data_IF_613672040638
#
_entry.id   IF_613672040638
#
_cell.length_a   1.000
_cell.length_b   1.000
_cell.length_c   1.000
_cell.angle_alpha   90.00
_cell.angle_beta   90.00
_cell.angle_gamma   90.00
#
_symmetry.space_group_name_H-M   'P 1'
#
loop_
_entity.id
_entity.type
_entity.pdbx_description
1 polymer ?
#
# COMPACT_ATOMS: atom_id res chain seq x y z
N UNK A 1 -35.22 27.83 -13.72
CA UNK A 1 -35.56 27.68 -12.07
C UNK A 1 -34.39 25.91 -12.15
N UNK A 2 -33.59 25.56 -10.85
CA UNK A 2 -33.12 24.52 -11.19
C UNK A 2 -33.68 23.31 -9.68
N UNK A 3 -34.59 22.30 -10.53
CA UNK A 3 -35.09 21.35 -9.53
C UNK A 3 -34.57 21.31 -8.49
N UNK A 4 -35.30 21.63 -7.44
CA UNK A 4 -34.12 21.51 -6.03
C UNK A 4 -34.27 19.59 -5.41
N UNK A 5 -33.98 18.76 -6.11
CA UNK A 5 -33.83 17.86 -5.81
C UNK A 5 -33.89 17.28 -4.07
N UNK A 6 -35.01 15.67 -4.13
CA UNK A 6 -34.73 15.59 -2.57
C UNK A 6 -33.98 15.31 -2.00
N UNK A 7 -33.40 16.22 -1.21
CA UNK A 7 -31.77 15.40 -0.81
C UNK A 7 -32.43 14.36 0.32
N UNK A 8 -31.50 13.50 0.34
CA UNK A 8 -31.15 12.17 0.87
C UNK A 8 -29.91 12.42 1.57
N UNK A 9 -30.24 12.28 3.22
CA UNK A 9 -29.54 12.00 4.28
C UNK A 9 -28.92 10.61 3.89
N UNK A 10 -27.24 10.81 4.40
CA UNK A 10 -27.15 9.92 4.75
C UNK A 10 -27.77 8.52 5.11
N UNK A 11 -28.08 8.67 6.24
CA UNK A 11 -28.51 7.63 7.15
C UNK A 11 -29.75 6.87 6.54
N UNK A 12 -30.10 7.56 5.40
CA UNK A 12 -31.77 7.16 4.49
C UNK A 12 -31.44 6.59 3.32
N UNK A 13 -29.35 6.06 3.12
CA UNK A 13 -29.45 5.02 2.41
C UNK A 13 -30.37 3.75 2.22
N UNK A 14 -30.69 3.67 0.97
CA UNK A 14 -31.08 1.88 1.03
C UNK A 14 -30.09 1.21 0.36
N UNK A 15 -29.70 -0.40 0.91
CA UNK A 15 -29.16 -0.98 0.21
C UNK A 15 -28.72 -0.97 -1.58
N UNK A 16 -29.65 -1.02 -2.16
CA UNK A 16 -29.92 -1.22 -3.76
C UNK A 16 -29.90 0.36 -4.35
N UNK A 17 -29.30 1.56 -3.21
CA UNK A 17 -29.19 2.96 -4.20
C UNK A 17 -27.92 2.81 -4.79
N UNK A 18 -27.64 3.49 -6.07
CA UNK A 18 -26.69 3.41 -6.51
C UNK A 18 -26.38 5.24 -6.51
N UNK A 19 -24.91 5.28 -6.67
CA UNK A 19 -24.68 7.23 -5.97
C UNK A 19 -23.57 6.62 -7.53
N UNK A 20 -23.99 7.87 -8.58
CA UNK A 20 -23.28 7.79 -9.73
C UNK A 20 -22.11 8.61 -9.63
N UNK A 21 -20.89 7.60 -8.66
CA UNK A 21 -19.19 7.78 -9.29
C UNK A 21 -18.89 6.89 -9.00
N UNK A 22 -17.33 7.29 -9.05
CA UNK A 22 -16.55 6.14 -9.29
C UNK A 22 -16.06 5.89 -7.80
N UNK A 23 -16.61 6.28 -6.95
CA UNK A 23 -15.72 6.15 -5.42
C UNK A 23 -16.98 4.62 -5.59
N UNK A 24 -18.15 4.84 -5.81
CA UNK A 24 -19.39 4.01 -5.53
C UNK A 24 -19.06 2.61 -5.86
N UNK A 25 -18.70 1.17 -5.51
CA UNK A 25 -17.80 0.06 -6.15
C UNK A 25 -19.16 -0.64 -6.69
N UNK A 26 -20.44 -0.49 -6.91
CA UNK A 26 -21.41 -0.97 -8.04
C UNK A 26 -21.61 -0.05 -9.23
N UNK A 27 -21.81 0.96 -8.85
CA UNK A 27 -21.61 1.67 -10.35
C UNK A 27 -19.90 2.11 -10.88
N UNK A 28 -18.99 1.89 -10.25
CA UNK A 28 -17.30 1.57 -10.58
C UNK A 28 -17.33 0.09 -11.09
N UNK A 29 -18.30 -0.94 -10.50
CA UNK A 29 -17.80 -2.30 -11.66
C UNK A 29 -18.43 -2.08 -12.69
N UNK A 30 -20.06 -1.68 -12.76
CA UNK A 30 -21.24 -1.92 -14.13
C UNK A 30 -19.97 -0.55 -14.98
N UNK A 31 -19.21 0.69 -15.00
CA UNK A 31 -18.88 1.55 -15.90
C UNK A 31 -17.96 0.62 -16.23
N UNK A 32 -17.28 -0.14 -15.23
CA UNK A 32 -15.72 -0.64 -16.05
C UNK A 32 -15.62 -2.16 -16.97
N UNK A 33 -16.91 -2.75 -16.67
CA UNK A 33 -17.12 -3.89 -17.68
C UNK A 33 -17.61 -3.43 -18.82
N UNK A 34 -18.56 -2.06 -19.15
CA UNK A 34 -18.65 -1.25 -20.04
C UNK A 34 -17.19 -1.00 -21.07
N UNK A 35 -16.70 -0.09 -20.11
CA UNK A 35 -15.85 0.75 -20.50
C UNK A 35 -14.48 -0.67 -21.45
N UNK A 36 -14.53 -1.89 -20.99
CA UNK A 36 -13.94 -2.77 -21.67
C UNK A 36 -14.70 -3.26 -22.62
N UNK A 37 -15.84 -3.24 -22.80
CA UNK A 37 -16.89 -3.36 -24.01
C UNK A 37 -16.70 -2.35 -25.06
N UNK A 38 -16.70 -1.03 -24.98
CA UNK A 38 -16.49 -0.03 -25.48
C UNK A 38 -14.99 -0.26 -26.16
N UNK A 39 -13.74 -0.48 -25.73
CA UNK A 39 -12.07 -1.09 -26.19
C UNK A 39 -12.17 -1.79 -27.09
N UNK A 40 -12.87 -3.40 -26.50
CA UNK A 40 -13.19 -4.25 -27.25
C UNK A 40 -13.51 -3.79 -29.12
N UNK A 41 -14.67 -2.72 -29.24
CA UNK A 41 -15.47 -2.57 -30.09
C UNK A 41 -14.27 -1.68 -30.73
N UNK A 42 -13.56 -0.78 -30.07
CA UNK A 42 -12.73 0.71 -31.16
C UNK A 42 -11.63 0.06 -31.62
N UNK A 43 -11.28 -1.52 -32.17
CA UNK A 43 -10.09 -1.81 -32.21
C UNK A 43 -9.66 -1.26 -33.92
N UNK A 44 -10.54 -1.23 -34.65
CA UNK A 44 -10.53 -0.20 -35.73
C UNK A 44 -9.80 0.76 -35.75
N UNK A 45 -10.04 1.42 -34.72
CA UNK A 45 -9.56 3.28 -34.34
C UNK A 45 -10.66 4.05 -34.81
N UNK A 46 -11.66 3.67 -35.22
CA UNK A 46 -12.77 4.22 -35.77
C UNK A 46 -13.82 4.62 -34.74
N UNK A 47 -14.43 5.84 -34.05
CA UNK A 47 -15.03 5.87 -32.77
C UNK A 47 -16.16 5.29 -33.75
N UNK A 48 -17.60 4.87 -33.55
CA UNK A 48 -18.77 4.53 -33.58
C UNK A 48 -19.81 5.00 -33.03
N UNK A 49 -20.07 6.26 -33.57
CA UNK A 49 -20.84 7.34 -32.24
C UNK A 49 -22.04 6.42 -31.74
N UNK A 50 -22.90 5.67 -32.78
CA UNK A 50 -24.47 5.17 -32.46
C UNK A 50 -23.99 4.07 -31.69
N UNK A 51 -23.10 3.26 -31.26
CA UNK A 51 -22.42 2.24 -30.46
C UNK A 51 -22.43 2.53 -29.59
N UNK A 52 -21.73 4.06 -28.83
CA UNK A 52 -21.65 4.43 -27.92
C UNK A 52 -22.48 5.40 -27.10
N UNK A 53 -23.72 5.76 -28.14
CA UNK A 53 -24.95 5.90 -27.60
C UNK A 53 -25.64 4.47 -27.20
N UNK A 54 -25.39 3.34 -27.57
CA UNK A 54 -26.34 2.20 -27.22
C UNK A 54 -25.70 1.85 -25.64
N UNK A 55 -24.60 1.87 -25.52
CA UNK A 55 -23.92 1.52 -24.57
C UNK A 55 -24.34 2.37 -23.64
N UNK A 56 -24.08 3.79 -23.51
CA UNK A 56 -24.85 4.65 -22.67
C UNK A 56 -26.23 4.65 -22.05
N UNK A 57 -26.90 3.92 -22.86
CA UNK A 57 -28.71 3.77 -22.63
C UNK A 57 -28.67 2.12 -22.33
N UNK A 58 -28.03 1.61 -22.51
CA UNK A 58 -27.45 0.31 -21.27
C UNK A 58 -26.49 0.17 -20.09
N UNK A 59 -25.95 0.13 -20.08
CA UNK A 59 -25.30 1.45 -18.92
C UNK A 59 -26.79 1.66 -17.70
N UNK A 60 -27.91 2.41 -18.04
CA UNK A 60 -28.58 3.37 -17.49
C UNK A 60 -29.53 2.64 -17.20
N UNK A 61 -30.08 2.10 -17.91
CA UNK A 61 -31.23 0.50 -18.17
C UNK A 61 -30.57 -0.20 -16.78
N UNK A 62 -29.20 -0.93 -16.88
CA UNK A 62 -28.64 -1.61 -15.97
C UNK A 62 -28.51 -1.04 -14.63
N UNK A 63 -28.52 0.01 -14.42
CA UNK A 63 -28.13 0.54 -13.23
C UNK A 63 -29.77 0.73 -12.48
N UNK A 64 -30.82 1.43 -13.86
CA UNK A 64 -32.64 1.21 -13.41
C UNK A 64 -32.75 -0.07 -12.46
N UNK A 65 -32.38 -0.69 -13.07
CA UNK A 65 -33.28 -2.73 -13.23
C UNK A 65 -32.21 -2.86 -12.29
N UNK A 66 -31.25 -2.20 -11.54
CA UNK A 66 -30.62 -2.78 -10.35
C UNK A 66 -31.83 -2.22 -8.86
N UNK A 67 -32.70 -1.48 -8.98
CA UNK A 67 -33.77 -1.17 -8.52
C UNK A 67 -34.08 -0.51 -6.96
N UNK A 68 -32.81 0.22 -7.03
CA UNK A 68 -32.71 1.69 -5.72
C UNK A 68 -32.62 2.83 -7.32
N UNK A 69 -32.52 4.05 -6.11
CA UNK A 69 -32.51 5.30 -6.34
C UNK A 69 -30.84 5.62 -7.25
N UNK A 70 -31.50 6.46 -8.15
CA UNK A 70 -29.87 6.91 -8.50
C UNK A 70 -29.91 8.10 -7.97
N UNK A 71 -28.71 8.05 -7.03
CA UNK A 71 -28.50 9.70 -5.71
C UNK A 71 -26.56 9.96 -6.71
N UNK A 72 -26.66 11.40 -6.54
CA UNK A 72 -25.18 12.23 -6.54
C UNK A 72 -24.97 12.66 -5.58
N UNK A 73 -24.10 13.23 -4.80
CA UNK A 73 -23.08 14.00 -3.66
C UNK A 73 -23.70 14.85 -3.83
N UNK A 74 -24.45 15.97 -3.41
CA UNK A 74 -24.38 17.15 -2.89
C UNK A 74 -23.06 17.98 -3.03
N UNK A 75 -22.31 17.55 -2.47
CA UNK A 75 -20.99 17.79 -2.95
C UNK A 75 -19.64 16.81 -2.80
N UNK A 76 -18.97 16.68 -3.68
CA UNK A 76 -18.33 15.14 -3.52
C UNK A 76 -17.21 15.64 -2.85
N UNK A 77 -16.91 16.68 -2.44
CA UNK A 77 -15.63 16.97 -1.23
C UNK A 77 -16.33 16.81 -0.04
N UNK A 78 -17.38 16.32 0.29
CA UNK A 78 -17.75 16.04 1.79
C UNK A 78 -19.18 15.33 1.74
N UNK A 79 -18.42 13.92 1.52
CA UNK A 79 -19.42 12.62 0.94
C UNK A 79 -20.62 12.97 2.38
N UNK A 80 -20.49 13.86 3.42
CA UNK A 80 -21.14 13.78 4.62
C UNK A 80 -22.65 14.68 4.40
N UNK A 81 -22.32 15.37 3.22
CA UNK A 81 -23.42 16.40 3.11
C UNK A 81 -24.20 15.65 2.77
N UNK A 82 -24.24 14.41 2.41
CA UNK A 82 -26.01 13.84 1.98
C UNK A 82 -25.77 13.86 0.71
N UNK A 83 -27.22 13.28 -0.24
CA UNK A 83 -27.13 12.78 -1.40
C UNK A 83 -28.52 13.74 -1.87
N UNK A 84 -28.36 13.98 -3.23
CA UNK A 84 -29.59 14.34 -3.76
C UNK A 84 -30.22 12.91 -4.61
N UNK A 85 -31.23 12.79 -4.80
CA UNK A 85 -32.08 11.83 -5.87
C UNK A 85 -32.07 12.60 -7.08
N UNK A 86 -31.33 11.73 -8.26
CA UNK A 86 -31.12 12.97 -9.44
C UNK A 86 -32.14 11.66 -10.33
N UNK A 87 -32.69 12.69 -11.39
CA UNK A 87 -33.93 12.44 -12.69
C UNK A 87 -33.32 11.87 -13.79
N UNK A 88 -33.93 11.12 -14.43
CA UNK A 88 -33.82 10.39 -15.27
C UNK A 88 -32.51 10.93 -16.39
N UNK A 89 -32.78 12.19 -16.98
CA UNK A 89 -32.27 12.86 -17.66
C UNK A 89 -30.71 13.24 -17.32
N UNK A 90 -30.84 13.71 -15.94
CA UNK A 90 -29.80 14.37 -15.43
C UNK A 90 -28.68 12.57 -15.33
N UNK A 91 -29.02 11.80 -14.84
CA UNK A 91 -28.37 10.37 -14.82
C UNK A 91 -28.10 9.69 -15.84
N UNK A 92 -29.00 9.94 -17.18
CA UNK A 92 -28.18 10.18 -18.49
C UNK A 92 -27.30 10.52 -18.75
N UNK A 93 -27.06 11.81 -18.45
CA UNK A 93 -26.35 13.02 -18.91
C UNK A 93 -24.88 12.50 -18.28
N UNK A 94 -24.86 12.40 -16.64
CA UNK A 94 -23.74 12.25 -15.92
C UNK A 94 -22.90 10.95 -16.29
N UNK A 95 -24.13 9.62 -16.73
CA UNK A 95 -23.37 8.45 -17.23
C UNK A 95 -22.54 8.47 -18.64
N UNK A 96 -23.23 9.51 -19.39
CA UNK A 96 -22.07 9.67 -21.08
C UNK A 96 -21.60 10.76 -20.57
N UNK A 97 -21.47 11.65 -19.82
CA UNK A 97 -19.83 12.54 -19.30
C UNK A 97 -19.20 11.80 -19.00
N UNK A 98 -19.15 10.77 -17.85
CA UNK A 98 -18.22 9.32 -17.12
C UNK A 98 -17.59 8.80 -18.63
N UNK A 99 -18.34 8.31 -19.42
CA UNK A 99 -17.89 7.70 -20.63
C UNK A 99 -17.15 8.68 -21.73
N UNK A 100 -17.76 9.77 -21.80
CA UNK A 100 -16.79 10.26 -22.88
C UNK A 100 -15.62 10.85 -22.60
N UNK A 101 -15.36 11.46 -21.20
CA UNK A 101 -13.82 11.61 -19.86
C UNK A 101 -13.40 10.23 -20.16
N UNK A 102 -13.77 9.47 -19.90
CA UNK A 102 -12.75 7.73 -20.06
C UNK A 102 -12.37 7.94 -21.02
N UNK A 103 -13.34 7.85 -22.49
CA UNK A 103 -12.72 7.95 -24.14
C UNK A 103 -11.41 8.66 -24.01
N UNK A 104 -11.68 10.35 -23.92
CA UNK A 104 -10.37 11.33 -23.55
C UNK A 104 -9.58 11.02 -23.06
N UNK A 105 -9.49 10.60 -21.83
CA UNK A 105 -8.25 9.76 -21.12
C UNK A 105 -7.83 8.05 -21.36
N UNK A 106 -7.70 7.49 -22.56
CA UNK A 106 -7.53 6.10 -22.96
C UNK A 106 -6.54 6.35 -23.15
N UNK A 107 -5.10 7.42 -23.83
CA UNK A 107 -4.15 7.07 -23.26
C UNK A 107 -3.18 7.09 -21.90
N UNK A 108 -4.30 7.78 -20.95
CA UNK A 108 -3.45 7.72 -19.66
C UNK A 108 -4.12 6.71 -18.91
N UNK A 109 -5.33 6.35 -19.12
CA UNK A 109 -5.68 4.83 -18.10
C UNK A 109 -5.62 3.98 -19.24
N UNK A 110 -5.07 3.29 -20.36
CA UNK A 110 -4.76 2.43 -20.84
C UNK A 110 -3.49 1.84 -20.05
N UNK A 111 -2.72 2.84 -19.61
CA UNK A 111 -1.29 2.32 -19.12
C UNK A 111 -1.77 1.39 -17.52
N UNK A 112 -3.09 2.09 -17.23
CA UNK A 112 -3.78 0.87 -15.84
C UNK A 112 -3.94 -0.20 -16.12
N UNK A 113 -4.79 -0.25 -17.06
CA UNK A 113 -5.77 -0.78 -18.08
C UNK A 113 -5.52 -2.71 -17.93
N UNK A 114 -3.72 -2.60 -18.86
CA UNK A 114 -3.42 -3.28 -19.46
C UNK A 114 -3.00 -4.96 -18.71
N UNK A 115 -3.52 -4.89 -17.40
CA UNK A 115 -2.51 -6.16 -16.52
C UNK A 115 -4.13 -6.94 -15.77
N UNK A 116 -5.09 -6.53 -16.75
CA UNK A 116 -6.33 -7.22 -16.22
C UNK A 116 -6.75 -8.27 -18.05
N UNK A 117 -6.49 -9.99 -17.90
CA UNK A 117 -6.96 -10.81 -19.19
C UNK A 117 -8.96 -11.37 -18.74
N UNK A 118 -9.35 -11.55 -19.59
CA UNK A 118 -10.54 -11.92 -19.59
C UNK A 118 -10.81 -13.20 -19.05
N UNK A 119 -11.31 -13.79 -18.01
CA UNK A 119 -12.78 -14.51 -19.30
C UNK A 119 -13.25 -15.60 -17.67
N UNK A 120 -14.76 -15.07 -17.71
CA UNK A 120 -16.21 -15.84 -17.52
C UNK A 120 -16.99 -15.51 -15.94
N UNK A 121 -18.24 -15.71 -16.34
CA UNK A 121 -19.26 -15.01 -15.63
C UNK A 121 -19.92 -16.46 -14.76
N UNK A 122 -19.87 -15.84 -13.43
CA UNK A 122 -20.96 -16.83 -12.27
C UNK A 122 -20.62 -18.25 -12.15
N UNK A 123 -19.63 -18.32 -11.73
CA UNK A 123 -20.19 -20.08 -10.80
C UNK A 123 -19.06 -20.23 -9.47
N UNK A 124 -19.29 -20.20 -8.60
CA UNK A 124 -18.51 -20.59 -7.13
C UNK A 124 -16.86 -19.91 -7.72
N UNK A 125 -16.23 -18.76 -7.37
CA UNK A 125 -14.91 -17.77 -7.44
C UNK A 125 -14.12 -19.42 -7.51
N UNK A 126 -13.70 -19.74 -9.14
CA UNK A 126 -12.79 -20.79 -9.47
C UNK A 126 -11.37 -20.27 -9.64
N UNK A 127 -10.71 -19.73 -9.00
CA UNK A 127 -9.84 -18.98 -9.20
C UNK A 127 -8.82 -18.71 -10.26
N UNK A 128 -9.22 -18.07 -11.32
CA UNK A 128 -8.74 -18.39 -12.67
C UNK A 128 -7.34 -18.36 -12.69
N UNK A 129 -6.28 -19.60 -12.82
CA UNK A 129 -5.01 -19.59 -12.71
C UNK A 129 -4.45 -19.42 -13.74
N UNK A 130 -3.19 -18.29 -13.89
CA UNK A 130 -2.71 -18.25 -15.44
C UNK A 130 -1.92 -19.37 -15.67
N UNK A 131 -2.05 -20.25 -16.67
CA UNK A 131 -1.31 -20.98 -17.73
C UNK A 131 0.29 -21.18 -16.83
N UNK A 132 0.83 -19.70 -17.13
CA UNK A 132 2.25 -19.12 -17.18
C UNK A 132 2.27 -18.89 -15.60
N UNK A 133 2.61 -18.59 -14.52
CA UNK A 133 3.10 -17.55 -13.37
C UNK A 133 4.12 -16.89 -13.45
N UNK A 134 4.60 -16.09 -13.62
CA UNK A 134 5.72 -15.18 -13.73
C UNK A 134 6.42 -14.86 -12.73
N UNK A 135 7.69 -15.46 -12.21
CA UNK A 135 8.29 -15.24 -10.67
C UNK A 135 8.43 -13.51 -10.63
N UNK A 136 7.41 -12.70 -10.79
CA UNK A 136 8.27 -11.86 -11.18
C UNK A 136 6.87 -10.21 -10.17
N UNK A 137 7.90 -9.69 -9.29
CA UNK A 137 6.61 -8.64 -9.12
C UNK A 137 6.08 -7.57 -10.25
N UNK A 138 6.41 -7.86 -10.90
CA UNK A 138 5.18 -6.84 -12.15
C UNK A 138 3.93 -7.87 -12.98
N UNK A 139 4.21 -9.20 -12.32
CA UNK A 139 2.72 -9.63 -12.90
C UNK A 139 1.96 -9.78 -11.52
N UNK A 140 0.85 -9.85 -12.05
CA UNK A 140 0.16 -8.96 -10.98
C UNK A 140 -0.88 -10.35 -10.16
N UNK A 141 -0.87 -11.24 -10.77
CA UNK A 141 -1.31 -12.52 -9.89
C UNK A 141 -0.02 -12.77 -9.07
N UNK A 142 1.15 -13.03 -9.58
CA UNK A 142 2.16 -13.53 -8.39
C UNK A 142 2.33 -12.42 -6.97
N UNK A 143 2.16 -10.70 -7.72
CA UNK A 143 2.41 -9.68 -6.63
C UNK A 143 1.39 -9.87 -6.11
N UNK A 144 -0.13 -9.97 -6.02
CA UNK A 144 -0.72 -10.12 -5.37
C UNK A 144 -1.02 -11.17 -4.14
N UNK A 145 -1.13 -12.34 -5.02
CA UNK A 145 -0.55 -13.78 -3.97
C UNK A 145 0.06 -13.65 -3.14
N UNK A 146 1.26 -12.93 -3.27
CA UNK A 146 2.42 -12.79 -3.10
C UNK A 146 2.56 -11.96 -1.45
N UNK A 147 1.61 -11.16 -1.82
CA UNK A 147 0.89 -10.36 -0.31
C UNK A 147 0.73 -10.71 0.29
N UNK A 148 -0.29 -11.40 0.35
CA UNK A 148 -1.30 -12.05 1.48
C UNK A 148 -0.08 -12.78 2.23
N UNK A 149 0.69 -13.36 1.86
CA UNK A 149 1.68 -13.87 2.27
C UNK A 149 2.55 -13.07 3.42
N UNK A 150 3.04 -11.62 2.84
CA UNK A 150 3.59 -10.87 3.65
C UNK A 150 2.74 -10.27 4.59
N UNK A 151 1.54 -9.71 4.51
CA UNK A 151 0.21 -9.52 5.62
C UNK A 151 0.11 -10.93 6.13
N UNK A 152 0.46 -11.45 6.55
CA UNK A 152 0.63 -12.97 6.70
C UNK A 152 1.81 -12.67 7.63
N UNK A 153 2.74 -12.51 7.79
CA UNK A 153 3.97 -12.41 8.26
C UNK A 153 4.00 -11.06 9.39
N UNK A 154 3.02 -10.19 9.49
CA UNK A 154 2.77 -8.78 9.42
C UNK A 154 3.79 -8.11 9.65
N UNK A 155 3.82 -6.71 10.47
CA UNK A 155 5.11 -5.93 10.27
C UNK A 155 6.42 -5.71 11.44
N UNK A 156 6.39 -7.40 12.19
CA UNK A 156 7.39 -7.81 13.29
C UNK A 156 8.63 -7.29 12.72
N UNK A 157 9.71 -6.69 13.31
CA UNK A 157 10.94 -6.14 13.59
C UNK A 157 11.92 -7.45 13.33
N UNK A 158 12.96 -7.75 12.27
CA UNK A 158 13.84 -9.04 12.34
C UNK A 158 13.79 -9.70 14.31
N UNK A 159 14.07 -8.83 14.67
CA UNK A 159 14.37 -9.33 16.48
C UNK A 159 12.77 -10.42 16.55
N UNK A 160 11.61 -9.72 16.59
CA UNK A 160 10.46 -10.07 16.97
C UNK A 160 10.16 -11.38 15.84
N UNK A 161 10.77 -11.50 14.55
CA UNK A 161 9.95 -12.60 13.61
C UNK A 161 10.53 -14.18 14.29
N UNK A 162 9.82 -14.66 14.43
CA UNK A 162 9.59 -16.34 14.71
C UNK A 162 10.40 -16.95 13.10
N UNK A 163 11.97 -17.39 13.03
CA UNK A 163 12.00 -17.91 11.82
C UNK A 163 11.90 -19.50 11.55
N UNK A 164 11.34 -20.00 12.56
CA UNK A 164 10.23 -20.87 12.12
C UNK A 164 9.01 -21.02 11.42
N UNK A 165 8.39 -19.94 11.71
CA UNK A 165 7.32 -19.25 11.12
C UNK A 165 7.52 -18.15 9.59
N UNK A 166 8.46 -17.74 9.51
CA UNK A 166 8.84 -16.95 8.43
C UNK A 166 9.13 -17.99 7.23
N UNK A 167 10.01 -19.31 7.86
CA UNK A 167 9.83 -20.52 7.07
C UNK A 167 8.96 -21.29 6.08
N UNK A 168 7.89 -21.31 7.78
CA UNK A 168 6.78 -22.27 6.92
C UNK A 168 5.83 -21.01 6.29
N UNK A 169 5.68 -19.75 6.28
CA UNK A 169 4.93 -18.98 5.34
C UNK A 169 5.45 -19.18 4.22
N UNK A 170 7.29 -19.16 4.21
CA UNK A 170 7.67 -18.65 2.78
C UNK A 170 7.35 -20.42 1.79
N UNK A 171 7.24 -21.33 2.70
CA UNK A 171 6.99 -23.04 1.96
C UNK A 171 5.47 -22.64 1.87
N UNK A 172 4.51 -22.39 1.97
CA UNK A 172 3.26 -22.09 2.14
C UNK A 172 3.07 -21.06 0.86
N UNK A 173 3.22 -20.26 0.95
CA UNK A 173 3.74 -19.42 -0.41
C UNK A 173 4.33 -20.20 -1.77
N UNK A 174 5.11 -21.19 -1.75
CA UNK A 174 5.80 -21.72 -2.65
C UNK A 174 4.77 -23.08 -3.11
N UNK A 175 4.22 -23.58 -2.39
CA UNK A 175 3.17 -25.30 -2.15
C UNK A 175 2.22 -24.05 -2.92
N UNK A 176 1.57 -22.97 -2.50
CA UNK A 176 0.18 -21.91 -3.36
C UNK A 176 0.58 -22.35 -5.08
N UNK A 177 1.67 -21.36 -5.01
CA UNK A 177 1.71 -21.45 -6.65
C UNK A 177 1.97 -22.77 -7.39
N UNK A 178 2.94 -23.82 -6.74
CA UNK A 178 2.87 -24.96 -7.32
C UNK A 178 1.63 -25.67 -7.10
N UNK A 179 0.48 -25.64 -6.27
CA UNK A 179 -0.62 -26.37 -6.60
C UNK A 179 -1.92 -25.51 -7.18
N UNK A 180 -1.58 -23.95 -7.68
CA UNK A 180 -2.22 -23.25 -8.25
C UNK A 180 -2.40 -23.81 -9.86
N UNK A 181 -1.46 -24.28 -10.43
CA UNK A 181 -1.77 -25.82 -11.73
C UNK A 181 -1.37 -24.77 -12.75
N UNK A 182 -0.46 -23.78 -12.64
CA UNK A 182 0.45 -22.85 -13.58
C UNK A 182 1.79 -23.52 -13.29
N UNK A 183 2.53 -23.39 -14.45
CA UNK A 183 3.90 -23.22 -14.87
C UNK A 183 4.55 -21.76 -13.89
N UNK A 184 5.25 -22.10 -13.12
CA UNK A 184 6.24 -21.37 -12.82
C UNK A 184 7.74 -20.93 -13.80
N UNK A 185 7.62 -19.55 -14.32
CA UNK A 185 8.45 -19.51 -15.03
C UNK A 185 8.98 -17.90 -15.02
N UNK A 186 10.56 -17.75 -15.84
CA UNK A 186 11.06 -16.43 -15.61
C UNK A 186 11.25 -15.93 -17.34
N UNK A 187 11.34 -14.74 -17.21
CA UNK A 187 12.04 -13.59 -18.53
C UNK A 187 13.13 -14.22 -18.33
N UNK A 188 13.87 -14.28 -20.04
CA UNK A 188 14.92 -14.66 -20.12
C UNK A 188 15.54 -13.29 -20.09
N UNK A 189 15.21 -11.97 -20.58
CA UNK A 189 15.34 -10.75 -19.98
C UNK A 189 14.17 -10.05 -19.94
N UNK A 190 13.88 -9.18 -18.87
CA UNK A 190 12.50 -8.19 -18.61
C UNK A 190 12.27 -7.15 -18.87
N UNK A 191 13.77 -6.49 -20.02
CA UNK A 191 13.43 -5.63 -20.74
C UNK A 191 13.21 -6.11 -21.96
N UNK A 192 13.29 -7.14 -22.21
CA UNK A 192 13.22 -7.36 -23.63
C UNK A 192 12.09 -8.79 -23.77
N UNK A 193 11.11 -8.73 -23.58
CA UNK A 193 10.16 -10.04 -23.28
C UNK A 193 9.80 -10.99 -25.22
N UNK A 194 10.17 -10.28 -25.57
CA UNK A 194 10.30 -11.20 -26.96
C UNK A 194 11.30 -12.17 -26.94
N UNK A 195 12.62 -11.81 -26.10
CA UNK A 195 13.10 -13.01 -26.15
C UNK A 195 12.65 -14.53 -25.31
N UNK A 196 11.14 -14.40 -24.87
CA UNK A 196 10.54 -15.55 -24.41
C UNK A 196 10.72 -15.13 -23.01
N UNK A 197 10.06 -17.13 -22.38
CA UNK A 197 10.18 -17.22 -21.19
C UNK A 197 10.96 -18.69 -20.93
N UNK A 198 11.22 -18.97 -19.67
CA UNK A 198 11.78 -20.49 -19.49
C UNK A 198 10.87 -21.11 -18.11
N UNK A 199 10.45 -21.99 -17.81
CA UNK A 199 10.56 -23.16 -16.93
C UNK A 199 11.06 -23.03 -15.81
N UNK A 200 10.99 -22.58 -14.86
CA UNK A 200 12.04 -22.67 -13.53
C UNK A 200 11.92 -24.02 -12.88
N UNK A 201 13.11 -24.64 -12.05
CA UNK A 201 13.58 -25.64 -11.07
C UNK A 201 12.73 -25.05 -10.56
N UNK A 202 12.00 -26.19 -9.28
CA UNK A 202 11.51 -26.09 -7.77
C UNK A 202 12.47 -25.50 -7.11
N UNK A 203 13.90 -25.72 -6.97
CA UNK A 203 14.90 -25.00 -6.13
C UNK A 203 14.84 -23.51 -6.32
N UNK A 204 14.95 -23.11 -7.60
CA UNK A 204 15.11 -21.38 -8.08
C UNK A 204 13.73 -20.88 -7.50
N UNK A 205 12.59 -21.83 -7.83
CA UNK A 205 11.26 -20.99 -7.50
C UNK A 205 11.29 -21.05 -5.82
N UNK A 206 11.47 -21.82 -5.55
CA UNK A 206 10.99 -21.69 -3.64
C UNK A 206 12.47 -20.83 -2.93
N UNK A 207 13.75 -20.73 -3.88
CA UNK A 207 14.48 -19.50 -3.55
C UNK A 207 13.73 -18.19 -3.97
N UNK A 208 13.75 -17.58 -5.07
CA UNK A 208 13.07 -16.36 -5.55
C UNK A 208 12.10 -16.02 -4.56
N UNK A 209 10.70 -16.83 -4.25
CA UNK A 209 9.88 -16.25 -3.59
C UNK A 209 10.03 -16.45 -2.19
N UNK A 210 11.28 -17.25 -1.33
CA UNK A 210 11.69 -16.54 -0.17
C UNK A 210 12.17 -15.12 -0.28
N UNK A 211 13.32 -14.81 -1.66
CA UNK A 211 14.45 -13.75 -1.60
C UNK A 211 13.04 -12.68 -1.94
N UNK A 212 12.01 -13.15 -2.49
CA UNK A 212 10.92 -12.07 -2.74
C UNK A 212 10.47 -11.26 -1.14
N UNK A 213 10.00 -12.36 -0.70
CA UNK A 213 8.95 -12.00 0.77
C UNK A 213 10.35 -11.62 1.75
N UNK A 214 11.05 -12.04 1.88
CA UNK A 214 12.87 -11.29 2.16
C UNK A 214 12.98 -10.50 2.32
N UNK A 215 13.30 -9.63 1.27
CA UNK A 215 13.51 -8.41 0.68
C UNK A 215 12.29 -7.39 1.11
N UNK A 216 11.08 -7.79 0.86
CA UNK A 216 9.74 -7.12 1.14
C UNK A 216 10.07 -6.48 2.58
N UNK A 217 10.19 -7.70 3.42
CA UNK A 217 10.19 -7.82 4.79
C UNK A 217 11.48 -6.75 5.19
N UNK A 218 12.75 -6.96 4.74
CA UNK A 218 13.67 -5.40 4.87
C UNK A 218 13.27 -4.02 4.20
N UNK A 219 12.72 -4.27 3.22
CA UNK A 219 12.46 -2.80 2.77
C UNK A 219 11.22 -2.24 3.63
N UNK A 220 11.00 -2.70 4.29
CA UNK A 220 9.90 -2.52 5.19
C UNK A 220 9.73 -0.86 5.07
N UNK A 221 10.99 -0.11 5.76
CA UNK A 221 10.72 0.80 6.37
C UNK A 221 11.17 2.05 5.19
N UNK A 222 10.66 1.65 3.99
CA UNK A 222 10.83 2.46 2.17
C UNK A 222 10.16 2.35 1.62
N UNK A 223 8.71 1.18 2.37
CA UNK A 223 7.44 1.49 1.71
C UNK A 223 6.13 1.85 2.52
N UNK A 224 6.63 1.63 4.06
CA UNK A 224 5.89 2.45 4.90
C UNK A 224 6.02 3.41 5.04
N UNK A 225 6.71 4.36 4.02
CA UNK A 225 6.93 5.51 3.58
C UNK A 225 5.64 6.14 3.02
N UNK A 226 5.63 5.06 1.63
CA UNK A 226 4.92 5.41 0.92
C UNK A 226 3.17 5.19 1.14
N UNK A 227 2.93 4.90 2.38
CA UNK A 227 1.48 4.98 3.13
C UNK A 227 1.46 5.58 4.14
N UNK A 228 2.91 5.95 4.91
CA UNK A 228 2.91 6.92 6.17
C UNK A 228 3.21 8.25 5.36
N UNK A 229 2.69 9.02 5.09
CA UNK A 229 2.65 10.56 4.77
C UNK A 229 3.53 11.35 5.92
N UNK A 230 4.56 10.83 6.79
CA UNK A 230 5.36 11.88 7.21
C UNK A 230 7.04 11.77 6.71
N UNK A 231 6.94 13.29 6.08
CA UNK A 231 7.94 13.74 5.66
C UNK A 231 9.17 14.19 6.76
N UNK A 232 9.78 13.21 7.23
CA UNK A 232 11.05 13.46 8.05
C UNK A 232 12.00 13.40 7.13
N UNK A 233 12.10 14.86 6.65
CA UNK A 233 13.43 15.45 6.27
C UNK A 233 14.58 14.84 7.27
N UNK A 234 14.83 14.05 7.32
CA UNK A 234 16.64 13.81 8.14
C UNK A 234 17.51 14.72 7.23
N UNK A 235 17.55 15.72 7.90
CA UNK A 235 18.79 16.48 7.44
C UNK A 235 19.93 15.71 7.78
N UNK A 236 20.58 16.27 6.38
CA UNK A 236 21.93 15.71 6.65
C UNK A 236 22.90 16.41 7.22
N UNK A 237 23.03 16.39 8.87
CA UNK A 237 23.48 17.43 9.92
C UNK A 237 25.22 16.90 9.01
N UNK A 238 25.68 18.22 8.54
CA UNK A 238 27.36 18.01 8.49
C UNK A 238 28.20 18.46 9.96
N UNK A 239 28.39 17.54 10.61
CA UNK A 239 28.86 17.23 11.69
C UNK A 239 30.11 17.74 11.84
N UNK A 240 30.31 19.14 11.49
CA UNK A 240 31.47 20.18 12.12
C UNK A 240 32.13 19.68 13.70
N UNK A 241 33.09 18.93 14.01
CA UNK A 241 34.31 18.36 15.01
C UNK A 241 33.51 19.34 16.32
N UNK A 242 33.15 18.58 17.30
CA UNK A 242 33.52 19.02 18.82
C UNK A 242 33.79 17.48 19.53
N UNK A 243 35.48 17.36 19.83
CA UNK A 243 34.92 16.27 20.73
C UNK A 243 34.30 16.51 22.29
N UNK A 244 34.17 15.74 22.47
CA UNK A 244 33.28 15.76 23.97
C UNK A 244 34.45 15.50 25.17
N UNK A 245 34.97 16.38 25.97
CA UNK A 245 35.92 16.31 27.54
C UNK A 245 35.80 15.66 27.85
N UNK A 246 34.38 14.63 28.25
CA UNK A 246 33.74 14.03 29.51
C UNK A 246 34.21 12.60 29.25
N UNK A 247 34.70 12.54 28.35
CA UNK A 247 34.87 10.50 28.21
C UNK A 247 36.30 10.05 28.80
N UNK A 248 37.22 11.20 29.24
CA UNK A 248 38.54 10.86 29.41
C UNK A 248 38.54 10.43 30.77
N UNK A 249 37.75 10.90 32.06
CA UNK A 249 37.97 10.31 33.27
C UNK A 249 37.60 9.00 33.94
N UNK A 250 37.01 8.25 32.89
CA UNK A 250 36.92 6.71 33.09
C UNK A 250 38.05 5.62 32.89
N UNK A 251 38.96 5.94 32.65
CA UNK A 251 40.40 4.66 32.91
C UNK A 251 41.22 5.22 33.93
N UNK A 252 40.67 5.61 34.94
CA UNK A 252 41.62 5.53 35.73
C UNK A 252 41.08 5.33 37.55
N UNK A 253 41.00 3.95 37.39
CA UNK A 253 40.81 3.29 38.80
C UNK A 253 40.59 1.54 38.28
N UNK A 254 41.45 0.78 37.84
CA UNK A 254 41.88 -0.32 38.72
C UNK A 254 43.22 -0.66 38.70
N UNK A 255 43.62 -0.23 40.27
CA UNK A 255 45.09 -1.17 40.68
C UNK A 255 44.57 -2.57 41.12
N UNK A 256 45.22 -3.63 40.41
CA UNK A 256 45.50 -4.67 41.71
C UNK A 256 46.65 -5.75 40.49
N UNK A 257 48.13 -5.92 41.10
CA UNK A 257 49.15 -6.96 41.38
C UNK A 257 49.18 -7.75 40.52
N UNK A 258 50.59 -7.69 40.48
CA UNK A 258 51.56 -8.53 40.03
C UNK A 258 51.46 -10.05 39.74
N UNK A 259 51.72 -10.57 38.68
CA UNK A 259 52.53 -12.10 39.10
C UNK A 259 53.13 -12.49 37.48
N UNK A 260 54.87 -12.34 37.40
CA UNK A 260 55.02 -13.22 36.25
C UNK A 260 55.60 -14.37 36.63
N UNK A 261 55.64 -15.25 36.15
CA UNK A 261 57.12 -16.40 35.48
C UNK A 261 56.70 -16.56 34.41
N UNK A 262 57.70 -16.22 33.75
CA UNK A 262 58.77 -16.99 32.81
C UNK A 262 58.97 -18.77 32.11
N UNK A 263 60.06 -18.69 31.17
CA UNK A 263 60.53 -19.19 30.55
C UNK A 263 59.93 -20.42 29.04
N UNK A 264 60.59 -20.06 28.20
CA UNK A 264 61.22 -21.12 27.14
C UNK A 264 60.52 -21.82 26.53
N UNK A 265 61.09 -21.98 25.66
CA UNK A 265 61.43 -23.26 24.79
C UNK A 265 60.52 -23.71 23.86
N UNK A 266 60.80 -23.61 22.48
CA UNK A 266 61.33 -24.41 21.60
C UNK A 266 60.81 -24.41 19.97
N UNK A 267 62.10 -24.48 19.73
CA UNK A 267 62.57 -25.24 18.26
C UNK A 267 62.27 -25.16 17.10
N UNK A 268 62.82 -24.59 15.40
CA UNK A 268 62.83 -25.37 14.60
C UNK A 268 61.81 -25.63 13.44
N UNK A 269 61.39 -25.45 12.08
CA UNK A 269 62.59 -25.38 11.34
C UNK A 269 61.72 -25.55 10.12
N UNK A 270 62.55 -24.44 9.37
CA UNK A 270 62.15 -24.96 7.65
C UNK A 270 61.28 -25.43 6.89
N UNK A 271 60.55 -25.07 5.91
CA UNK A 271 61.29 -25.05 4.91
C UNK A 271 60.72 -23.94 3.20
N UNK A 272 61.91 -23.22 2.83
CA UNK A 272 61.65 -23.38 1.48
C UNK A 272 60.73 -22.90 0.44
N UNK A 273 60.63 -22.44 -0.51
CA UNK A 273 60.82 -21.31 -1.38
C UNK A 273 60.25 -20.35 -2.34
N UNK A 274 60.62 -19.38 -3.27
CA UNK A 274 61.21 -19.66 -4.21
C UNK A 274 61.11 -18.40 -4.76
N UNK A 275 62.29 -17.54 -4.98
CA UNK A 275 62.55 -16.43 -5.57
C UNK A 275 62.00 -15.67 -7.35
N UNK A 276 60.82 -14.86 -7.40
CA UNK A 276 60.82 -14.01 -8.35
C UNK A 276 60.91 -12.63 -8.56
N UNK A 277 61.97 -12.12 -8.86
CA UNK A 277 61.81 -10.39 -8.68
C UNK A 277 61.59 -9.84 -10.03
N UNK A 278 61.26 -8.47 -9.79
CA UNK A 278 61.24 -7.29 -10.86
C UNK A 278 59.70 -6.06 -10.65
N UNK A 279 59.96 -4.81 -10.66
CA UNK A 279 59.66 -3.74 -9.99
C UNK A 279 58.25 -3.47 -10.71
N UNK A 280 57.65 -1.93 -9.89
CA UNK A 280 56.38 -1.53 -10.49
C UNK A 280 56.83 0.04 -11.00
N UNK A 281 57.56 0.53 -11.72
CA UNK A 281 57.41 1.88 -12.56
C UNK A 281 55.97 2.47 -12.18
N UNK A 282 56.55 3.95 -11.92
CA UNK A 282 56.03 5.04 -11.53
C UNK A 282 55.15 5.68 -12.81
N UNK A 283 54.07 6.43 -12.03
CA UNK A 283 53.60 7.52 -12.88
C UNK A 283 51.94 7.57 -13.18
N UNK A 284 51.42 8.40 -13.26
CA UNK A 284 49.99 9.24 -12.39
C UNK A 284 48.74 9.51 -13.95
N UNK A 285 47.78 9.64 -13.45
CA UNK A 285 46.94 9.65 -14.27
C UNK A 285 45.75 10.76 -13.23
N UNK A 286 45.11 11.92 -13.66
CA UNK A 286 44.54 12.92 -13.73
C UNK A 286 43.23 12.59 -13.14
N UNK A 287 42.63 13.61 -12.04
CA UNK A 287 40.70 13.57 -12.13
C UNK A 287 40.50 14.72 -12.90
N UNK A 288 38.68 13.99 -13.70
CA UNK A 288 38.01 15.31 -14.20
C UNK A 288 36.79 15.07 -13.38
N UNK A 289 35.95 15.67 -12.47
CA UNK A 289 35.06 15.69 -12.18
C UNK A 289 34.11 16.43 -13.71
N UNK A 290 32.71 16.09 -13.72
CA UNK A 290 32.24 16.66 -14.57
C UNK A 290 30.14 17.12 -13.92
N UNK A 291 29.98 17.86 -13.02
CA UNK A 291 28.91 17.54 -12.89
C UNK A 291 27.84 18.11 -13.29
N UNK A 292 26.61 17.37 -13.17
CA UNK A 292 25.25 17.82 -13.63
C UNK A 292 23.78 18.05 -13.07
N UNK A 293 23.47 19.23 -13.65
CA UNK A 293 22.57 20.01 -12.92
C UNK A 293 20.67 19.12 -12.40
N UNK A 294 20.67 18.85 -11.52
CA UNK A 294 18.92 18.42 -10.86
C UNK A 294 18.11 18.90 -11.31
N UNK A 295 16.95 18.27 -11.99
CA UNK A 295 15.66 19.21 -11.60
C UNK A 295 14.90 18.95 -10.46
N UNK A 296 14.19 19.46 -10.09
CA UNK A 296 13.11 19.42 -8.49
C UNK A 296 12.01 18.83 -9.09
N UNK A 297 11.17 17.73 -8.61
CA UNK A 297 9.74 17.82 -8.84
C UNK A 297 8.98 18.14 -7.77
N UNK A 298 8.02 19.07 -8.53
CA UNK A 298 7.05 19.58 -7.12
C UNK A 298 6.00 18.37 -6.99
N UNK A 299 5.13 18.65 -5.64
CA UNK A 299 4.89 17.12 -5.18
C UNK A 299 3.36 17.77 -4.95
N UNK A 300 2.11 16.74 -5.39
CA UNK A 300 0.72 16.89 -5.71
C UNK A 300 0.20 16.02 -4.41
N UNK A 301 -0.33 16.92 -3.21
CA UNK A 301 -0.47 15.88 -2.07
C UNK A 301 -1.81 15.98 -1.73
N UNK A 302 -2.30 14.83 -2.62
CA UNK A 302 -4.02 15.11 -3.06
C UNK A 302 -4.79 13.60 -2.23
N UNK A 303 -4.01 12.07 -1.70
CA UNK A 303 -4.43 10.83 -2.30
C UNK A 303 -4.13 9.91 -1.25
N UNK A 304 -4.20 9.86 -0.13
CA UNK A 304 -3.93 8.65 0.27
C UNK A 304 -4.72 7.88 1.31
N UNK A 305 -6.10 8.83 2.08
CA UNK A 305 -6.40 8.05 3.49
C UNK A 305 -7.87 6.91 2.51
N UNK A 306 -7.18 6.21 1.44
CA UNK A 306 -8.07 4.90 1.33
C UNK A 306 -8.14 3.60 1.87
N UNK A 307 -7.52 3.21 3.05
CA UNK A 307 -7.17 1.80 3.56
C UNK A 307 -7.99 1.11 4.98
N UNK A 308 -8.50 1.80 5.35
CA UNK A 308 -9.46 1.18 6.43
C UNK A 308 -10.53 -0.01 5.30
N UNK A 309 -10.30 -1.01 5.62
CA UNK A 309 -11.05 -2.59 4.93
C UNK A 309 -12.57 -1.79 5.66
N UNK A 310 -14.08 -2.02 5.30
CA UNK A 310 -15.47 -2.02 5.33
C UNK A 310 -15.36 -2.28 6.92
N UNK A 311 -14.90 -3.57 6.97
CA UNK A 311 -14.98 -4.35 8.39
C UNK A 311 -14.80 -3.57 9.33
N UNK A 312 -13.20 -3.32 9.40
CA UNK A 312 -12.56 -2.12 10.57
C UNK A 312 -13.83 -0.69 10.27
N UNK A 313 -14.34 -0.29 9.48
CA UNK A 313 -14.79 1.06 8.92
C UNK A 313 -16.67 1.07 10.48
N UNK A 314 -16.62 -0.61 9.83
CA UNK A 314 -17.75 -0.54 10.67
C UNK A 314 -18.16 -0.97 11.76
N UNK A 315 -17.03 -1.66 12.49
CA UNK A 315 -16.75 -1.65 14.01
C UNK A 315 -16.12 -0.14 14.38
N UNK A 316 -15.69 0.64 14.20
CA UNK A 316 -15.36 1.84 14.49
C UNK A 316 -16.23 3.14 14.21
N UNK A 317 -17.25 2.53 13.57
CA UNK A 317 -18.14 3.14 14.04
C UNK A 317 -19.27 2.85 14.78
N UNK A 318 -19.35 1.48 14.75
CA UNK A 318 -20.81 1.19 15.93
C UNK A 318 -20.13 1.42 17.08
N UNK A 319 -18.62 1.05 17.57
CA UNK A 319 -18.10 1.59 18.64
C UNK A 319 -18.21 3.05 19.27
N UNK A 320 -17.87 3.73 18.41
CA UNK A 320 -18.36 5.50 18.29
C UNK A 320 -20.06 6.07 18.69
N UNK A 321 -20.84 4.73 18.10
CA UNK A 321 -22.39 4.80 18.56
C UNK A 321 -22.96 4.08 19.99
N UNK A 322 -21.48 3.27 20.53
CA UNK A 322 -22.55 3.27 21.73
C UNK A 322 -22.71 4.43 23.06
N UNK A 323 -23.53 3.50 23.73
CA UNK A 323 -24.13 4.58 24.58
C UNK A 323 -23.06 4.84 25.32
N UNK A 324 -22.51 4.12 25.76
CA UNK A 324 -21.01 4.50 26.77
C UNK A 324 -20.12 5.50 26.22
N UNK A 325 -20.24 5.84 25.04
CA UNK A 325 -18.97 6.32 24.06
C UNK A 325 -19.52 7.89 23.49
N UNK A 326 -20.81 7.67 23.89
CA UNK A 326 -21.26 9.26 22.80
C UNK A 326 -20.94 10.40 24.02
N UNK A 327 -20.75 10.26 25.66
CA UNK A 327 -20.35 10.98 25.81
C UNK A 327 -18.90 11.59 25.76
N UNK A 328 -17.96 10.56 25.34
CA UNK A 328 -16.53 10.99 25.63
C UNK A 328 -16.30 9.97 24.29
N UNK A 329 -16.03 10.67 22.92
CA UNK A 329 -15.68 9.71 22.17
C UNK A 329 -14.20 9.06 22.32
N UNK A 330 -13.43 9.82 23.05
CA UNK A 330 -11.99 9.43 23.07
C UNK A 330 -11.87 8.02 23.47
N UNK A 331 -11.29 7.04 22.87
CA UNK A 331 -11.26 5.48 23.51
C UNK A 331 -10.36 5.52 24.67
N UNK A 332 -10.10 5.02 26.10
CA UNK A 332 -9.03 4.43 26.81
C UNK A 332 -8.64 3.96 26.44
N UNK A 333 -7.61 3.58 27.21
CA UNK A 333 -6.23 2.63 26.33
C UNK A 333 -6.92 1.17 26.49
N UNK A 334 -8.18 1.17 27.46
CA UNK A 334 -8.79 -0.23 27.48
C UNK A 334 -9.52 -0.97 26.29
N UNK A 335 -9.96 0.40 25.43
CA UNK A 335 -10.70 0.28 24.44
C UNK A 335 -9.95 -0.08 23.19
N UNK A 336 -8.71 0.78 23.41
CA UNK A 336 -7.98 0.99 22.24
C UNK A 336 -7.07 -0.60 22.15
N UNK A 337 -7.19 -1.12 22.98
CA UNK A 337 -6.62 -2.27 23.08
C UNK A 337 -7.66 -3.41 22.91
N UNK A 338 -8.70 -3.03 22.86
CA UNK A 338 -9.71 -4.23 22.57
C UNK A 338 -10.33 -4.00 21.21
N UNK A 339 -10.12 -2.75 20.24
CA UNK A 339 -10.71 -2.15 18.92
C UNK A 339 -9.40 -3.27 18.55
N UNK A 340 -8.24 -2.91 19.17
CA UNK A 340 -6.85 -3.78 18.18
C UNK A 340 -6.89 -5.24 18.35
N UNK A 341 -7.44 -5.61 19.41
CA UNK A 341 -7.50 -7.40 19.25
C UNK A 341 -8.87 -7.81 18.17
N UNK A 342 -10.01 -6.98 17.92
CA UNK A 342 -11.15 -7.16 17.43
C UNK A 342 -10.41 -6.98 15.88
N UNK A 343 -10.29 -6.35 15.44
CA UNK A 343 -10.04 -5.63 13.82
C UNK A 343 -8.79 -6.37 13.48
N UNK A 344 -7.51 -6.03 14.42
CA UNK A 344 -6.37 -6.40 13.91
C UNK A 344 -5.51 -4.89 13.50
N UNK A 345 -5.69 -3.59 13.52
CA UNK A 345 -5.38 -2.94 13.42
C UNK A 345 -4.25 -2.32 14.25
N UNK A 346 -3.21 -1.38 13.61
CA UNK A 346 -2.50 -0.54 14.52
C UNK A 346 -2.67 0.30 15.48
N UNK A 347 -2.21 0.02 16.45
CA UNK A 347 -2.95 1.27 17.61
C UNK A 347 -2.79 3.09 16.72
N UNK A 348 -1.86 3.07 16.04
CA UNK A 348 -1.85 4.00 15.15
C UNK A 348 -2.89 4.72 14.09
N UNK A 349 -3.23 3.89 13.49
CA UNK A 349 -4.48 3.11 12.54
C UNK A 349 -5.91 3.56 13.53
N UNK A 350 -5.77 3.32 14.62
CA UNK A 350 -7.36 3.09 15.65
C UNK A 350 -7.48 4.65 16.30
N UNK A 351 -6.46 5.51 16.21
CA UNK A 351 -6.77 7.11 16.96
C UNK A 351 -6.99 7.60 15.61
N UNK A 352 -6.13 7.44 14.32
CA UNK A 352 -6.30 8.36 13.47
C UNK A 352 -8.18 7.91 12.83
N UNK A 353 -8.09 6.66 12.60
CA UNK A 353 -9.85 6.09 12.09
C UNK A 353 -10.66 6.52 12.51
N UNK A 354 -10.20 6.79 14.65
CA UNK A 354 -11.12 7.08 15.11
C UNK A 354 -11.71 8.88 14.97
N UNK A 355 -10.65 9.51 14.91
CA UNK A 355 -10.31 11.07 14.59
C UNK A 355 -11.18 11.60 13.33
N UNK A 356 -10.93 10.49 12.65
CA UNK A 356 -11.54 10.97 11.02
C UNK A 356 -13.27 10.57 10.85
N UNK A 357 -13.65 9.67 11.77
CA UNK A 357 -14.92 9.30 11.82
C UNK A 357 -15.56 10.44 12.76
N UNK A 358 -15.05 10.73 14.09
CA UNK A 358 -15.22 11.80 14.79
C UNK A 358 -15.81 13.57 14.43
N UNK A 359 -14.49 13.70 13.51
CA UNK A 359 -14.89 14.99 12.55
C UNK A 359 -15.89 14.41 11.10
N UNK A 360 -16.06 13.57 10.95
CA UNK A 360 -17.21 13.14 9.85
C UNK A 360 -18.24 12.99 10.28
N UNK A 361 -18.55 13.02 11.54
CA UNK A 361 -19.91 12.91 11.49
C UNK A 361 -20.31 14.44 12.53
N UNK A 362 -19.57 15.23 12.77
CA UNK A 362 -20.09 16.70 13.22
C UNK A 362 -20.18 16.29 14.92
N UNK A 363 -19.71 15.60 15.37
CA UNK A 363 -20.17 14.61 16.59
C UNK A 363 -19.24 15.22 18.03
N UNK A 364 -18.09 16.09 17.76
CA UNK A 364 -17.17 16.66 17.98
C UNK A 364 -17.86 17.49 19.15
N UNK A 365 -18.17 17.33 20.87
CA UNK A 365 -18.51 19.08 21.51
C UNK A 365 -17.20 19.48 21.46
N UNK A 366 -17.72 20.99 21.14
CA UNK A 366 -17.04 22.30 21.59
C UNK A 366 -16.60 21.93 23.16
N UNK A 367 -16.08 21.35 23.94
CA UNK A 367 -15.54 21.70 25.08
C UNK A 367 -14.13 22.12 25.04
N UNK A 368 -14.18 23.35 25.10
CA UNK A 368 -12.82 24.20 25.49
C UNK A 368 -12.08 23.44 26.59
N UNK A 369 -10.91 22.80 26.41
CA UNK A 369 -10.48 22.42 27.16
C UNK A 369 -9.81 22.88 28.87
N UNK A 370 -10.58 23.24 29.80
CA UNK A 370 -10.32 24.13 30.94
C UNK A 370 -9.35 22.57 31.45
N UNK A 371 -8.07 23.20 32.36
CA UNK A 371 -7.37 22.20 32.24
C UNK A 371 -7.48 21.86 33.95
N UNK A 372 -7.84 20.95 34.28
CA UNK A 372 -8.07 20.45 35.49
C UNK A 372 -7.18 20.66 36.11
N UNK A 373 -7.41 21.49 37.24
CA UNK A 373 -7.11 22.28 38.46
C UNK A 373 -5.95 21.16 39.62
N UNK A 374 -5.80 20.00 38.95
CA UNK A 374 -4.69 18.93 40.13
C UNK A 374 -3.46 19.36 39.49
N UNK A 375 -3.15 20.26 38.62
CA UNK A 375 -1.73 20.02 38.24
C UNK A 375 -1.14 21.34 39.18
N UNK A 376 -1.89 21.86 39.79
CA UNK A 376 -1.24 23.34 40.83
C UNK A 376 -0.57 23.08 42.09
N UNK A 377 -0.55 21.96 42.34
CA UNK A 377 0.30 21.58 43.61
C UNK A 377 1.83 20.82 42.94
N UNK A 378 2.63 21.60 42.52
CA UNK A 378 4.12 20.84 42.75
C UNK A 378 5.34 22.09 42.50
N UNK A 379 4.84 23.24 42.47
CA UNK A 379 5.68 24.61 42.44
C UNK A 379 5.37 25.56 43.37
N UNK A 380 5.45 24.68 44.80
CA UNK A 380 6.19 26.11 46.08
C UNK A 380 6.17 25.30 47.33
#
# INVERSE_FOLDING_TARGET
MKNAGVTVPFEALVHNDIILSLQDSTYKTIMYQYYRKLEEKTKDGIRNEEEEMKTKEEVYKLLKNAGGRLLNYVDYRTPNSGFFQVDEETARAKIANDISRRNESKGIWGMIAISSPNKSVVSHNKMIVPQNIYLSLKNDFYRENLFAYFHKLGTKTESQRDSDEEKRVKEEAYNFFKTSGGKLVKHNDWKKPELGYYEVDDEYARRKISDDIRRRLETRNRWDVVDNGAATSAARNNGSGVMDLHKLAEIASVEDEEELPDASLRLYSHSQGTVIHVPPVAAPREQIEKESPRKEPHGNAGATYSYLDIYTLEYLKMWLTMPSHIEDPYPTEADKNQIIRDTGIAKTLCIIGLLVIARGSGSLPSKTYEPSTASKRLLH
#
